data_IF_556934642491
#
_entry.id   IF_556934642491
#
_cell.length_a   1.000
_cell.length_b   1.000
_cell.length_c   1.000
_cell.angle_alpha   90.00
_cell.angle_beta   90.00
_cell.angle_gamma   90.00
#
_symmetry.space_group_name_H-M   'P 1'
#
loop_
_entity.id
_entity.type
_entity.pdbx_description
1 polymer ?
#
# COMPACT_ATOMS: atom_id res chain seq x y z
N UNK A 1 6.57 -0.71 25.75
CA UNK A 1 7.52 -1.38 24.67
C UNK A 1 6.78 -1.70 23.76
N UNK A 2 6.59 -0.93 22.05
CA UNK A 2 6.03 -2.03 21.39
C UNK A 2 7.04 -2.84 20.53
N UNK A 3 6.52 -4.13 20.44
CA UNK A 3 6.94 -5.21 19.76
C UNK A 3 6.47 -5.20 18.35
N UNK A 4 6.87 -5.80 17.33
CA UNK A 4 6.61 -5.81 16.49
C UNK A 4 5.55 -7.24 16.27
N UNK A 5 4.35 -6.87 15.98
CA UNK A 5 3.12 -7.67 16.04
C UNK A 5 3.93 -9.11 14.89
N UNK A 6 4.26 -9.10 13.80
CA UNK A 6 4.47 -10.03 12.81
C UNK A 6 5.86 -10.90 13.45
N UNK A 7 6.63 -10.49 13.72
CA UNK A 7 8.32 -10.52 13.93
C UNK A 7 8.71 -11.10 15.77
N UNK A 8 7.80 -9.70 16.44
CA UNK A 8 8.46 -9.81 18.11
C UNK A 8 9.69 -9.14 18.16
N UNK A 9 10.31 -8.67 17.03
CA UNK A 9 11.42 -7.64 17.28
C UNK A 9 11.31 -6.58 17.55
N UNK A 10 12.31 -5.82 17.98
CA UNK A 10 11.58 -4.30 18.69
C UNK A 10 12.28 -2.97 18.32
N UNK A 11 13.39 -3.25 16.71
CA UNK A 11 13.76 -2.29 16.25
C UNK A 11 13.00 -1.67 15.31
N UNK A 12 12.81 -0.32 15.75
CA UNK A 12 11.78 0.25 14.40
C UNK A 12 12.42 1.46 14.41
N UNK A 13 11.94 2.17 12.74
CA UNK A 13 12.69 3.46 12.50
C UNK A 13 11.65 3.80 11.93
N UNK A 14 11.20 5.56 11.85
CA UNK A 14 10.34 6.10 11.00
C UNK A 14 11.06 5.73 9.35
N UNK A 15 10.34 5.71 8.67
CA UNK A 15 10.18 5.85 7.17
C UNK A 15 9.17 6.08 6.48
N UNK A 16 9.43 7.24 5.25
CA UNK A 16 8.15 7.29 4.24
C UNK A 16 8.24 6.21 3.22
N UNK A 17 7.05 6.03 2.60
CA UNK A 17 6.92 4.90 1.72
C UNK A 17 5.57 4.93 0.70
N UNK A 18 5.76 4.40 -0.45
CA UNK A 18 4.58 4.77 -1.27
C UNK A 18 3.50 3.41 -0.47
N UNK A 19 2.10 4.21 -0.47
CA UNK A 19 1.04 3.07 -0.42
C UNK A 19 -0.14 3.02 -0.89
N UNK A 20 -0.60 1.98 -1.43
CA UNK A 20 -1.39 1.91 -2.35
C UNK A 20 -2.81 1.66 -1.67
N UNK A 21 -3.51 2.68 -1.97
CA UNK A 21 -4.70 2.00 -1.21
C UNK A 21 -6.06 1.76 -2.35
N UNK A 22 -6.51 1.05 -2.21
CA UNK A 22 -7.99 0.21 -3.00
C UNK A 22 -9.17 0.49 -2.35
N UNK A 23 -10.10 0.44 -3.05
CA UNK A 23 -11.43 0.68 -2.26
C UNK A 23 -12.42 0.43 -3.77
N UNK A 24 -13.78 -0.42 -3.92
CA UNK A 24 -14.60 -0.51 -4.60
C UNK A 24 -13.65 -1.09 -6.47
N UNK A 25 -12.75 -1.40 -6.02
CA UNK A 25 -11.98 -1.71 -7.49
C UNK A 25 -11.50 -0.46 -7.78
N UNK A 26 -11.26 0.48 -7.27
CA UNK A 26 -10.42 1.40 -7.84
C UNK A 26 -9.35 1.84 -6.74
N UNK A 27 -8.47 2.76 -7.28
CA UNK A 27 -6.68 2.47 -6.86
C UNK A 27 -6.62 3.97 -6.41
N UNK A 28 -5.65 4.35 -5.43
CA UNK A 28 -4.50 5.40 -5.53
C UNK A 28 -3.67 4.87 -4.78
N UNK A 29 -2.67 5.93 -5.36
CA UNK A 29 -1.50 5.64 -4.98
C UNK A 29 -0.63 6.79 -4.29
N UNK A 30 -0.50 6.67 -3.09
CA UNK A 30 0.43 7.83 -2.20
C UNK A 30 1.42 7.81 -2.22
N UNK A 31 2.47 7.91 -2.53
CA UNK A 31 3.61 8.82 -2.42
C UNK A 31 4.02 9.18 -0.89
N UNK A 32 5.50 9.14 0.05
CA UNK A 32 5.75 9.70 1.03
C UNK A 32 4.97 9.80 2.50
N UNK A 33 4.42 8.39 2.49
CA UNK A 33 3.59 8.29 3.19
C UNK A 33 4.17 8.00 4.66
N UNK A 34 4.13 8.59 5.86
CA UNK A 34 4.94 8.18 7.23
C UNK A 34 4.42 7.45 8.25
N UNK A 35 5.16 6.11 8.21
CA UNK A 35 5.21 4.96 9.21
C UNK A 35 6.21 4.79 10.23
N UNK A 36 6.20 3.46 11.02
CA UNK A 36 7.09 3.49 11.88
C UNK A 36 7.57 1.97 11.09
N UNK A 37 8.56 1.41 10.82
CA UNK A 37 9.06 0.48 10.20
C UNK A 37 9.44 -0.81 10.75
N UNK A 38 9.63 -2.05 11.11
CA UNK A 38 10.33 -2.86 11.89
C UNK A 38 11.56 -3.09 11.10
N UNK A 39 12.47 -2.56 11.84
CA UNK A 39 13.95 -3.20 11.28
C UNK A 39 14.49 -4.48 10.74
N UNK A 40 13.66 -5.18 10.82
CA UNK A 40 13.77 -6.62 11.02
C UNK A 40 13.16 -7.55 9.68
N UNK A 41 12.14 -7.21 9.67
CA UNK A 41 11.03 -8.14 8.70
C UNK A 41 10.42 -6.71 7.60
N UNK A 42 10.88 -5.50 8.17
CA UNK A 42 10.70 -4.34 7.04
C UNK A 42 8.87 -4.31 7.59
N UNK A 43 7.97 -4.97 8.64
CA UNK A 43 6.48 -4.43 9.01
C UNK A 43 6.21 -3.43 8.71
N UNK A 44 5.33 -2.40 8.46
CA UNK A 44 4.61 -0.76 8.57
C UNK A 44 3.78 -0.70 9.36
N UNK A 45 3.67 -0.21 10.19
CA UNK A 45 2.93 0.59 10.94
C UNK A 45 2.60 2.16 10.91
N UNK A 46 1.44 2.40 10.71
CA UNK A 46 0.64 3.51 9.96
C UNK A 46 -0.22 3.90 11.63
N UNK A 47 0.30 5.40 12.14
CA UNK A 47 -0.80 6.00 12.38
C UNK A 47 -2.55 6.22 11.86
N UNK A 48 -3.52 5.83 12.46
CA UNK A 48 -4.73 6.09 12.17
C UNK A 48 -5.30 7.65 11.62
N UNK A 49 -4.31 8.91 11.72
CA UNK A 49 -4.58 9.68 11.45
C UNK A 49 -4.38 9.82 10.03
N UNK A 50 -3.39 9.33 9.89
CA UNK A 50 -2.25 8.91 7.98
C UNK A 50 -3.26 8.23 7.44
N UNK A 51 -4.20 6.95 7.83
CA UNK A 51 -5.16 6.45 7.06
C UNK A 51 -6.11 7.16 6.82
N UNK A 52 -6.85 8.05 7.46
CA UNK A 52 -7.99 8.32 7.57
C UNK A 52 -7.35 9.51 6.07
N UNK A 53 -6.02 10.13 6.49
CA UNK A 53 -6.30 11.31 5.47
C UNK A 53 -5.90 10.49 3.75
N UNK A 54 -5.51 9.29 3.90
CA UNK A 54 -5.69 8.57 3.04
C UNK A 54 -6.75 8.35 1.95
N UNK A 55 -7.80 8.37 3.34
CA UNK A 55 -9.23 7.86 2.83
C UNK A 55 -9.86 9.00 2.29
N UNK A 56 -10.13 10.12 3.00
CA UNK A 56 -10.36 11.29 2.46
C UNK A 56 -9.40 11.89 1.15
N UNK A 57 -8.70 11.87 1.07
CA UNK A 57 -7.95 11.95 -0.54
C UNK A 57 -8.43 11.08 -1.65
N UNK A 58 -8.28 10.04 -1.35
CA UNK A 58 -9.68 8.66 -2.37
C UNK A 58 -11.23 9.56 -2.29
N UNK A 59 -11.59 9.91 -1.32
CA UNK A 59 -13.01 10.47 -2.03
C UNK A 59 -13.06 11.40 -2.18
N UNK A 60 -11.94 12.03 -2.37
CA UNK A 60 -11.90 13.89 -3.07
C UNK A 60 -11.59 13.48 -4.46
N UNK A 61 -10.76 12.53 -5.09
CA UNK A 61 -10.72 12.48 -6.71
C UNK A 61 -11.55 11.41 -7.00
N UNK A 62 -11.92 10.53 -6.48
CA UNK A 62 -13.04 9.43 -6.50
C UNK A 62 -14.73 10.03 -7.01
N UNK A 63 -14.67 10.54 -5.65
CA UNK A 63 -16.23 11.23 -5.38
C UNK A 63 -16.33 12.41 -5.72
N UNK A 64 -15.32 13.10 -5.46
CA UNK A 64 -15.77 14.76 -5.99
C UNK A 64 -14.89 15.63 -6.64
N UNK A 65 -14.43 14.83 -7.92
CA UNK A 65 -13.73 14.88 -8.94
C UNK A 65 -12.78 15.80 -8.46
N UNK A 66 -11.62 15.94 -7.45
CA UNK A 66 -10.22 16.25 -7.44
C UNK A 66 -9.38 16.11 -8.94
N UNK A 67 -9.12 17.19 -9.11
CA UNK A 67 -8.15 17.18 -10.32
C UNK A 67 -6.63 16.84 -9.45
N UNK A 68 -6.19 15.13 -9.98
CA UNK A 68 -4.77 14.70 -10.19
C UNK A 68 -3.83 15.33 -10.83
N UNK A 69 -2.64 14.69 -9.72
CA UNK A 69 -1.85 15.48 -10.38
C UNK A 69 -0.94 14.71 -11.20
N UNK A 70 -0.90 13.33 -11.21
CA UNK A 70 -0.09 12.13 -12.20
C UNK A 70 -1.56 10.78 -12.52
N UNK A 71 -1.07 10.14 -13.24
CA UNK A 71 -2.15 8.86 -13.27
C UNK A 71 -0.74 7.94 -13.99
N UNK A 72 -1.16 6.62 -13.87
CA UNK A 72 -0.16 5.60 -14.03
C UNK A 72 -1.36 4.57 -15.13
N UNK A 73 -0.84 3.91 -16.17
CA UNK A 73 -1.51 3.22 -16.67
C UNK A 73 -0.86 1.55 -16.40
N UNK A 74 -1.41 1.12 -15.79
CA UNK A 74 -1.10 -0.13 -15.15
C UNK A 74 -1.82 -1.56 -15.68
N UNK A 75 -0.83 -2.96 -16.61
CA UNK A 75 -1.81 -3.57 -16.85
C UNK A 75 -1.52 -4.83 -16.45
N UNK A 76 -2.65 -5.50 -16.30
CA UNK A 76 -2.96 -6.28 -15.27
C UNK A 76 -3.45 -7.99 -15.84
N UNK A 77 -2.74 -8.76 -15.81
CA UNK A 77 -2.67 -9.90 -16.33
C UNK A 77 -3.29 -11.21 -15.79
N UNK A 78 -4.03 -12.36 -15.59
CA UNK A 78 -4.21 -13.07 -15.31
C UNK A 78 -3.43 -14.60 -14.92
N UNK A 79 -2.68 -14.72 -13.76
CA UNK A 79 -1.47 -15.88 -13.90
C UNK A 79 -1.88 -17.03 -14.33
N UNK A 80 -3.16 -17.43 -14.19
CA UNK A 80 -3.22 -19.14 -15.22
C UNK A 80 -3.14 -18.37 -16.78
N UNK A 81 -3.62 -17.17 -17.17
CA UNK A 81 -3.36 -16.84 -18.61
C UNK A 81 -1.63 -16.75 -19.08
N UNK A 82 -0.82 -16.74 -18.14
CA UNK A 82 0.91 -16.67 -18.37
C UNK A 82 1.81 -17.42 -17.73
N UNK A 83 0.98 -18.84 -17.46
CA UNK A 83 1.75 -19.79 -16.78
C UNK A 83 1.72 -20.64 -18.32
N UNK A 84 2.20 -20.92 -18.92
CA UNK A 84 2.31 -22.36 -19.54
C UNK A 84 2.48 -23.34 -19.04
N UNK A 85 1.59 -24.66 -19.19
CA UNK A 85 1.54 -25.65 -18.45
C UNK A 85 2.93 -26.68 -18.25
N UNK A 86 3.73 -26.70 -17.27
CA UNK A 86 4.87 -27.23 -17.04
C UNK A 86 4.39 -28.68 -16.20
N UNK A 87 4.08 -29.70 -17.24
CA UNK A 87 4.07 -31.14 -16.18
C UNK A 87 4.68 -30.67 -15.54
N UNK A 88 4.13 -30.80 -14.07
CA UNK A 88 5.24 -31.72 -13.38
C UNK A 88 5.23 -32.72 -13.21
N UNK A 89 6.18 -33.68 -14.10
CA UNK A 89 6.28 -35.40 -13.46
C UNK A 89 7.56 -35.34 -12.20
#
# INVERSE_FOLDING_TARGET
>A
MSICHFCGNKNFKPNLVQYTYKKDGKYIIIDDVPCQQCEYCGEQYFEASVLKNIEFEYEAIHSKGKNIKKKLIIPIESYTEIGNETNVT
#
